data_IF_385865240984
#
_entry.id   IF_385865240984
#
_cell.length_a   1.000
_cell.length_b   1.000
_cell.length_c   1.000
_cell.angle_alpha   90.00
_cell.angle_beta   90.00
_cell.angle_gamma   90.00
#
_symmetry.space_group_name_H-M   'P 1'
#
loop_
_entity.id
_entity.type
_entity.pdbx_description
1 polymer ?
#
# COMPACT_ATOMS: atom_id res chain seq x y z
N UNK A 1 -26.05 -69.47 6.56
CA UNK A 1 -27.66 -68.51 6.87
C UNK A 1 -26.26 -67.20 7.21
N UNK A 2 -26.73 -66.48 5.63
CA UNK A 2 -25.86 -65.49 5.54
C UNK A 2 -27.33 -64.11 5.54
N UNK A 3 -26.81 -63.50 5.95
CA UNK A 3 -27.60 -62.07 6.68
C UNK A 3 -27.22 -60.89 5.56
N UNK A 4 -27.60 -60.62 4.65
CA UNK A 4 -27.68 -59.34 3.70
C UNK A 4 -27.81 -58.19 4.66
N UNK A 5 -27.31 -57.51 4.71
CA UNK A 5 -27.67 -56.35 5.16
C UNK A 5 -27.97 -55.12 4.21
N UNK A 6 -28.90 -54.48 3.93
CA UNK A 6 -29.10 -53.67 2.94
C UNK A 6 -28.78 -52.11 3.18
N UNK A 7 -27.59 -51.97 2.38
CA UNK A 7 -27.28 -50.14 2.68
C UNK A 7 -28.26 -49.53 1.71
N UNK A 8 -29.90 -48.61 2.27
CA UNK A 8 -30.24 -47.10 1.60
C UNK A 8 -29.25 -46.05 1.41
N UNK A 9 -29.24 -46.26 0.02
CA UNK A 9 -28.71 -44.63 -0.91
C UNK A 9 -29.82 -43.54 0.05
N UNK A 10 -29.03 -42.73 0.56
CA UNK A 10 -29.74 -41.23 0.91
C UNK A 10 -29.17 -40.40 -0.16
N UNK A 11 -29.53 -39.40 -0.81
CA UNK A 11 -29.65 -38.88 -1.51
C UNK A 11 -28.71 -37.34 -1.43
N UNK A 12 -27.45 -37.33 -1.63
CA UNK A 12 -27.10 -36.07 -1.05
C UNK A 12 -27.50 -34.77 -2.09
N UNK A 13 -28.52 -33.87 -1.94
CA UNK A 13 -28.89 -33.02 -1.98
C UNK A 13 -28.40 -31.75 -2.08
N UNK A 14 -26.97 -31.12 -3.23
CA UNK A 14 -25.98 -30.46 -3.01
C UNK A 14 -26.91 -29.08 -3.54
N UNK A 15 -27.59 -28.31 -2.20
CA UNK A 15 -28.27 -27.03 -2.64
C UNK A 15 -27.16 -25.76 -3.01
N UNK A 16 -26.77 -25.49 -3.60
CA UNK A 16 -26.54 -24.43 -4.67
C UNK A 16 -26.41 -23.17 -3.89
N UNK A 17 -25.71 -21.91 -2.78
CA UNK A 17 -26.05 -21.26 -2.70
C UNK A 17 -26.68 -20.08 -3.35
N UNK A 18 -27.78 -19.63 -2.86
CA UNK A 18 -28.49 -18.75 -3.40
C UNK A 18 -27.88 -17.34 -3.32
N UNK A 19 -27.01 -16.74 -4.40
CA UNK A 19 -26.27 -15.42 -4.46
C UNK A 19 -27.47 -14.37 -4.04
N UNK A 20 -27.82 -14.07 -3.14
CA UNK A 20 -28.51 -13.08 -2.28
C UNK A 20 -28.26 -11.86 -3.20
N UNK A 21 -29.61 -10.64 -3.72
CA UNK A 21 -29.61 -9.72 -4.68
C UNK A 21 -28.95 -8.94 -3.49
N UNK A 22 -29.34 -8.70 -2.36
CA UNK A 22 -28.89 -7.35 -1.46
C UNK A 22 -27.19 -7.77 -1.27
N UNK A 23 -26.36 -8.44 -1.33
CA UNK A 23 -24.93 -8.21 -1.41
C UNK A 23 -24.84 -7.82 -2.54
N UNK A 24 -25.34 -7.33 -4.27
CA UNK A 24 -25.14 -7.01 -5.24
C UNK A 24 -25.51 -5.33 -4.87
N UNK A 25 -26.51 -5.08 -4.13
CA UNK A 25 -26.96 -3.52 -4.31
C UNK A 25 -26.39 -2.87 -3.15
N UNK A 26 -25.40 -3.44 -2.09
CA UNK A 26 -24.72 -3.33 -0.92
C UNK A 26 -23.44 -2.85 -1.71
N UNK A 27 -22.76 -3.20 -2.22
CA UNK A 27 -21.54 -3.35 -3.04
C UNK A 27 -21.66 -2.29 -4.07
N UNK A 28 -22.71 -1.99 -4.64
CA UNK A 28 -22.96 -0.96 -5.70
C UNK A 28 -23.14 0.44 -4.75
N UNK A 29 -23.81 0.47 -3.72
CA UNK A 29 -23.75 1.51 -2.71
C UNK A 29 -22.55 1.76 -2.31
N UNK A 30 -21.73 1.22 -1.77
CA UNK A 30 -20.43 1.27 -1.09
C UNK A 30 -19.35 1.41 -2.44
N UNK A 31 -19.08 1.11 -3.76
CA UNK A 31 -18.56 1.74 -4.45
C UNK A 31 -18.77 3.47 -4.98
N UNK A 32 -19.99 3.89 -4.93
CA UNK A 32 -20.73 5.08 -5.17
C UNK A 32 -19.62 6.12 -4.36
N UNK A 33 -19.92 5.17 -2.93
CA UNK A 33 -19.29 6.24 -1.83
C UNK A 33 -17.84 6.34 -1.35
N UNK A 34 -17.22 5.46 -2.08
CA UNK A 34 -15.63 5.16 -2.30
C UNK A 34 -15.35 6.09 -3.18
N UNK A 35 -15.65 6.32 -4.27
CA UNK A 35 -15.54 7.47 -5.33
C UNK A 35 -15.99 8.64 -5.37
N UNK A 36 -16.57 8.80 -3.77
CA UNK A 36 -16.26 10.26 -3.32
C UNK A 36 -16.25 10.43 -1.72
N UNK A 37 -14.32 9.87 -1.69
CA UNK A 37 -14.19 10.05 -0.73
C UNK A 37 -14.36 11.29 0.26
N UNK A 38 -14.57 11.06 1.60
CA UNK A 38 -15.04 12.65 1.57
C UNK A 38 -13.41 13.17 1.87
N UNK A 39 -13.88 14.61 1.51
CA UNK A 39 -12.96 15.82 1.35
C UNK A 39 -13.06 16.01 2.95
N UNK A 40 -11.82 15.58 3.69
CA UNK A 40 -12.07 15.85 5.48
C UNK A 40 -11.68 17.41 5.43
N UNK A 41 -12.08 18.22 5.20
CA UNK A 41 -11.80 19.86 5.26
C UNK A 41 -10.92 19.43 7.09
N UNK A 42 -9.98 19.93 7.03
CA UNK A 42 -9.24 20.19 7.81
C UNK A 42 -9.79 21.70 8.51
N UNK A 43 -9.54 22.01 10.05
CA UNK A 43 -9.92 23.07 10.33
C UNK A 43 -9.36 24.38 10.19
N UNK A 44 -7.80 24.12 9.53
CA UNK A 44 -7.03 24.71 8.90
C UNK A 44 -7.10 24.12 7.15
N UNK A 45 -7.93 24.60 6.49
CA UNK A 45 -8.37 24.43 5.05
C UNK A 45 -6.86 24.19 4.35
N UNK A 46 -6.38 22.83 3.71
CA UNK A 46 -5.20 22.88 3.64
C UNK A 46 -4.99 23.94 2.14
N UNK A 47 -4.15 24.73 2.02
CA UNK A 47 -3.72 25.26 0.98
C UNK A 47 -4.43 25.01 -0.43
N UNK A 48 -5.28 25.85 -0.41
CA UNK A 48 -6.21 24.89 -1.91
C UNK A 48 -4.78 25.94 -2.61
N UNK A 49 -4.91 24.68 -3.63
CA UNK A 49 -4.00 24.76 -5.50
C UNK A 49 -4.30 26.10 -5.70
N UNK A 50 -2.99 27.10 -5.85
CA UNK A 50 -3.63 28.64 -6.71
C UNK A 50 -4.43 28.29 -7.65
N UNK A 51 -5.47 28.58 -7.85
CA UNK A 51 -5.92 29.25 -8.88
C UNK A 51 -5.28 29.75 -10.38
N UNK A 52 -5.07 29.16 -11.22
CA UNK A 52 -4.13 29.68 -12.09
C UNK A 52 -4.95 31.18 -12.26
N UNK A 53 -3.71 32.20 -12.37
CA UNK A 53 -3.84 33.48 -12.60
C UNK A 53 -4.41 34.00 -13.99
N UNK A 54 -5.38 34.19 -14.39
CA UNK A 54 -6.07 34.32 -15.38
C UNK A 54 -6.50 35.87 -15.30
N UNK A 55 -5.21 36.62 -14.62
CA UNK A 55 -4.97 38.04 -14.76
C UNK A 55 -4.68 38.72 -16.43
N UNK A 56 -5.12 37.68 -17.44
CA UNK A 56 -4.23 37.60 -18.73
C UNK A 56 -2.33 38.89 -18.64
N UNK A 57 -2.21 38.17 -17.55
CA UNK A 57 -0.51 38.72 -18.13
C UNK A 57 0.20 37.75 -18.75
N UNK A 58 0.70 37.89 -20.21
CA UNK A 58 1.72 37.07 -20.70
C UNK A 58 2.78 36.36 -19.33
N UNK A 59 2.83 35.32 -20.25
CA UNK A 59 3.68 34.15 -19.56
C UNK A 59 5.47 35.01 -19.07
N UNK A 60 5.83 34.81 -18.14
CA UNK A 60 7.35 35.27 -18.28
C UNK A 60 8.35 34.85 -19.65
N UNK A 61 9.05 35.11 -20.04
CA UNK A 61 10.10 34.53 -21.40
C UNK A 61 10.62 33.01 -20.70
N UNK A 62 10.69 32.25 -21.40
CA UNK A 62 11.24 31.03 -21.23
C UNK A 62 12.37 31.61 -20.84
N UNK A 63 13.21 30.37 -19.74
CA UNK A 63 14.31 30.70 -19.22
C UNK A 63 14.74 29.06 -20.29
N UNK A 64 16.44 29.79 -20.77
CA UNK A 64 17.46 28.64 -21.14
C UNK A 64 16.80 26.35 -20.45
N UNK A 65 16.73 26.90 -19.21
CA UNK A 65 16.25 25.46 -18.38
C UNK A 65 14.79 25.13 -19.21
N UNK A 66 14.01 25.64 -19.31
CA UNK A 66 12.66 25.49 -19.44
C UNK A 66 12.46 24.95 -21.16
N UNK A 67 13.51 25.66 -22.11
CA UNK A 67 13.76 25.03 -23.48
C UNK A 67 14.20 23.16 -23.03
N UNK A 68 15.30 23.34 -22.27
CA UNK A 68 15.72 21.73 -22.35
C UNK A 68 14.59 21.06 -22.17
N UNK A 69 14.07 20.95 -21.24
CA UNK A 69 12.81 20.46 -20.55
C UNK A 69 11.42 20.64 -21.81
N UNK A 70 11.41 21.17 -23.27
CA UNK A 70 11.09 20.36 -24.03
C UNK A 70 11.28 19.19 -24.72
N UNK A 71 12.21 18.42 -24.44
CA UNK A 71 12.73 17.57 -24.95
C UNK A 71 11.91 16.37 -24.22
N UNK A 72 11.97 16.40 -23.09
CA UNK A 72 10.75 15.54 -22.07
C UNK A 72 9.40 15.60 -22.42
N UNK A 73 8.82 16.66 -22.35
CA UNK A 73 7.75 17.30 -23.21
C UNK A 73 7.04 16.52 -24.20
N UNK A 74 8.11 16.53 -24.80
CA UNK A 74 7.71 16.25 -26.30
C UNK A 74 7.83 14.14 -26.31
N UNK A 75 8.66 13.65 -26.05
CA UNK A 75 8.64 12.41 -25.73
C UNK A 75 7.53 11.93 -24.53
N UNK A 76 7.24 12.37 -23.51
CA UNK A 76 5.89 12.36 -22.86
C UNK A 76 4.81 12.85 -23.64
N UNK A 77 4.72 13.48 -24.77
CA UNK A 77 3.70 13.71 -25.24
C UNK A 77 1.87 13.11 -25.44
N UNK A 78 3.03 11.93 -26.00
CA UNK A 78 1.55 10.76 -26.35
C UNK A 78 0.78 10.52 -24.92
N UNK A 79 1.15 10.15 -23.73
CA UNK A 79 0.94 9.97 -22.35
C UNK A 79 0.64 11.04 -21.93
N UNK A 80 0.79 12.52 -21.96
CA UNK A 80 0.09 13.77 -21.68
C UNK A 80 -1.38 13.59 -22.81
N UNK A 81 -2.05 13.40 -23.63
CA UNK A 81 -2.79 13.26 -24.68
C UNK A 81 -3.65 12.32 -24.03
N UNK A 82 -3.26 11.14 -23.46
CA UNK A 82 -4.34 10.04 -23.23
C UNK A 82 -4.26 10.25 -21.92
N UNK A 83 -3.86 10.28 -20.66
CA UNK A 83 -4.21 10.87 -19.66
C UNK A 83 -5.04 12.48 -19.35
N UNK A 84 -4.47 13.28 -20.41
CA UNK A 84 -5.93 14.25 -20.42
C UNK A 84 -7.06 14.11 -20.79
N UNK A 85 -7.13 13.43 -21.69
CA UNK A 85 -8.47 12.95 -22.33
C UNK A 85 -9.16 11.84 -22.31
N UNK A 86 -8.61 10.73 -21.49
CA UNK A 86 -9.07 9.27 -21.21
C UNK A 86 -9.45 9.69 -19.41
N UNK A 87 -8.49 9.88 -18.89
CA UNK A 87 -8.77 10.24 -17.50
C UNK A 87 -9.23 11.58 -16.89
N UNK A 88 -8.14 12.66 -17.04
CA UNK A 88 -8.49 13.64 -16.81
C UNK A 88 -9.49 14.91 -16.64
N UNK A 89 -10.21 14.83 -17.92
CA UNK A 89 -11.49 15.56 -18.27
C UNK A 89 -12.45 14.45 -18.30
N UNK A 90 -12.76 13.28 -18.20
CA UNK A 90 -14.26 12.42 -18.05
C UNK A 90 -14.09 12.97 -16.35
N UNK A 91 -13.08 12.56 -15.25
CA UNK A 91 -13.22 12.71 -13.98
C UNK A 91 -13.19 14.32 -13.41
N UNK A 92 -12.41 15.22 -13.99
CA UNK A 92 -12.86 16.47 -13.79
C UNK A 92 -14.33 16.96 -13.83
N UNK A 93 -14.98 16.41 -15.15
CA UNK A 93 -16.65 16.67 -15.22
C UNK A 93 -17.26 16.01 -14.32
N UNK A 94 -17.11 14.86 -13.71
CA UNK A 94 -17.82 13.80 -12.53
C UNK A 94 -17.70 14.53 -11.54
N UNK A 95 -16.45 15.51 -10.99
CA UNK A 95 -16.10 16.00 -9.58
C UNK A 95 -17.19 17.21 -10.23
N UNK A 96 -16.94 18.03 -11.05
CA UNK A 96 -17.57 19.34 -11.28
C UNK A 96 -19.43 19.14 -10.88
N UNK A 97 -19.73 17.80 -11.89
CA UNK A 97 -21.06 17.22 -11.55
C UNK A 97 -21.70 17.01 -10.68
N UNK A 98 -20.87 16.56 -9.29
CA UNK A 98 -20.82 16.12 -7.91
C UNK A 98 -20.62 17.37 -7.18
N UNK A 99 -19.72 18.73 -7.73
CA UNK A 99 -19.67 19.01 -6.99
C UNK A 99 -21.18 20.69 -6.88
N UNK A 100 -21.54 20.61 -8.30
CA UNK A 100 -22.96 21.11 -8.41
C UNK A 100 -24.29 20.57 -8.03
N UNK A 101 -24.35 19.19 -7.87
CA UNK A 101 -25.24 18.38 -7.03
C UNK A 101 -25.03 18.88 -5.43
N UNK A 102 -23.97 19.35 -4.79
CA UNK A 102 -23.77 19.21 -3.43
C UNK A 102 -23.52 17.76 -2.61
N UNK A 103 -22.96 16.80 -3.30
CA UNK A 103 -23.00 15.99 -3.22
C UNK A 103 -21.59 15.60 -2.13
N UNK A 104 -20.79 16.20 -2.39
CA UNK A 104 -19.08 16.43 -1.18
C UNK A 104 -19.35 16.91 0.02
N UNK A 105 -20.51 18.30 0.39
CA UNK A 105 -20.83 18.78 1.28
C UNK A 105 -22.08 17.87 2.18
N UNK A 106 -22.70 17.14 1.12
CA UNK A 106 -24.13 16.61 2.02
C UNK A 106 -23.39 15.17 2.66
N UNK A 107 -22.63 14.92 1.99
CA UNK A 107 -21.69 13.12 2.45
C UNK A 107 -21.18 14.05 3.72
N UNK A 108 -20.18 14.93 3.67
CA UNK A 108 -19.14 15.26 4.53
C UNK A 108 -20.20 15.60 5.88
N UNK A 109 -21.37 16.13 5.94
CA UNK A 109 -22.23 16.65 7.04
C UNK A 109 -22.99 15.16 6.88
N UNK A 110 -23.21 14.63 6.83
CA UNK A 110 -23.73 12.78 6.74
C UNK A 110 -22.42 11.83 7.95
N UNK A 111 -21.25 12.08 7.07
CA UNK A 111 -20.75 11.52 8.01
C UNK A 111 -19.85 11.40 9.05
N UNK A 112 -19.74 13.20 9.68
CA UNK A 112 -19.02 13.76 10.46
C UNK A 112 -20.15 14.71 11.74
N UNK A 113 -19.31 14.69 12.53
CA UNK A 113 -20.45 15.01 13.37
C UNK A 113 -19.59 15.94 14.49
N UNK A 114 -20.74 17.00 15.13
CA UNK A 114 -20.12 17.87 16.31
C UNK A 114 -19.85 19.25 15.81
N UNK A 115 -19.89 20.60 16.57
CA UNK A 115 -19.76 21.79 15.56
C UNK A 115 -18.78 22.03 14.90
N UNK A 116 -18.03 21.44 14.92
CA UNK A 116 -16.34 21.89 14.13
C UNK A 116 -15.95 20.35 13.67
N UNK A 117 -17.20 19.71 13.06
CA UNK A 117 -16.95 18.17 12.33
C UNK A 117 -15.75 17.69 12.56
N UNK A 118 -15.25 18.12 14.02
CA UNK A 118 -13.90 16.98 14.09
C UNK A 118 -13.93 15.96 14.49
N UNK A 119 -15.00 14.96 14.49
CA UNK A 119 -15.33 13.31 14.62
C UNK A 119 -15.94 13.00 13.42
N UNK A 120 -15.84 11.85 12.96
CA UNK A 120 -16.96 11.52 12.00
C UNK A 120 -16.61 9.55 12.07
N UNK A 121 -17.73 9.02 11.36
CA UNK A 121 -17.58 8.12 10.60
C UNK A 121 -17.65 7.46 9.29
N UNK A 122 -17.02 6.79 8.87
CA UNK A 122 -17.04 6.27 7.32
C UNK A 122 -16.41 5.44 6.96
N UNK A 123 -17.70 4.65 6.56
CA UNK A 123 -17.76 3.71 5.81
C UNK A 123 -17.14 3.33 4.67
N UNK A 124 -16.16 2.30 4.69
CA UNK A 124 -14.61 1.96 3.74
C UNK A 124 -15.02 0.57 2.97
N UNK A 125 -13.99 0.62 2.06
CA UNK A 125 -13.91 -0.57 1.12
C UNK A 125 -12.90 -0.82 0.31
N UNK A 126 -12.44 -1.88 0.49
CA UNK A 126 -10.93 -2.19 0.13
C UNK A 126 -10.79 -3.75 -1.06
N UNK A 127 -10.65 -3.50 -2.32
CA UNK A 127 -10.75 -4.64 -2.84
C UNK A 127 -9.05 -4.94 -3.97
N UNK A 128 -8.68 -5.79 -3.97
CA UNK A 128 -7.35 -6.37 -4.68
C UNK A 128 -8.03 -7.68 -4.98
N UNK A 129 -7.68 -7.73 -6.58
CA UNK A 129 -7.77 -8.92 -7.02
C UNK A 129 -6.59 -9.95 -6.39
N UNK A 130 -6.93 -10.85 -5.77
CA UNK A 130 -6.19 -12.32 -5.79
C UNK A 130 -6.26 -12.49 -4.37
N UNK A 131 -7.03 -11.72 -3.28
CA UNK A 131 -7.37 -12.00 -1.87
C UNK A 131 -8.93 -11.56 -1.79
N UNK A 132 -8.87 -11.87 -0.32
CA UNK A 132 -10.58 -11.24 0.10
C UNK A 132 -10.61 -10.22 -0.07
N UNK A 133 -12.16 -9.03 -0.43
CA UNK A 133 -12.26 -7.50 -0.07
C UNK A 133 -12.15 -7.49 0.88
N UNK A 134 -11.88 -6.22 1.59
CA UNK A 134 -12.65 -5.94 3.16
C UNK A 134 -13.60 -4.92 3.04
N UNK A 135 -14.15 -4.70 3.45
CA UNK A 135 -15.59 -4.19 4.16
C UNK A 135 -15.25 -3.39 5.49
N UNK A 136 -15.59 -1.99 6.04
CA UNK A 136 -15.39 -1.81 7.52
C UNK A 136 -15.70 -0.29 7.65
N UNK A 137 -15.26 0.45 8.70
CA UNK A 137 -15.53 1.68 8.80
C UNK A 137 -14.34 2.30 8.95
N UNK A 138 -14.25 3.42 9.15
CA UNK A 138 -12.93 4.29 9.45
C UNK A 138 -13.50 5.80 10.45
N UNK A 139 -13.42 5.32 11.72
CA UNK A 139 -13.87 6.50 12.63
C UNK A 139 -12.19 7.06 12.73
N UNK A 140 -12.71 9.02 12.96
CA UNK A 140 -11.84 9.86 13.49
C UNK A 140 -12.23 10.60 14.28
N UNK A 141 -11.21 11.49 15.09
CA UNK A 141 -11.46 12.36 16.30
C UNK A 141 -10.40 13.13 16.33
N UNK A 142 -10.34 14.52 15.50
CA UNK A 142 -9.45 15.51 15.79
C UNK A 142 -9.89 16.27 17.04
N UNK A 143 -8.39 16.55 18.15
CA UNK A 143 -8.44 17.22 19.15
C UNK A 143 -8.95 16.33 20.34
N UNK A 144 -9.41 14.74 20.23
CA UNK A 144 -10.34 13.86 20.89
C UNK A 144 -10.05 14.36 22.71
N UNK A 145 -8.81 14.48 23.07
CA UNK A 145 -8.85 14.34 24.44
C UNK A 145 -8.34 15.87 24.90
N UNK A 146 -7.18 16.97 23.98
CA UNK A 146 -6.78 18.17 24.26
C UNK A 146 -6.49 18.39 22.92
N UNK A 147 -6.22 19.48 22.41
CA UNK A 147 -5.74 20.36 21.05
C UNK A 147 -4.42 19.60 20.48
N UNK A 148 -4.04 19.04 19.64
CA UNK A 148 -3.52 18.48 18.63
C UNK A 148 -3.18 16.88 18.88
N UNK A 149 -3.67 15.92 19.43
CA UNK A 149 -4.73 14.98 20.20
C UNK A 149 -5.53 14.30 18.83
N UNK A 150 -5.01 13.39 17.81
CA UNK A 150 -6.07 12.71 17.15
C UNK A 150 -6.17 11.54 17.08
N UNK A 151 -7.19 10.90 17.12
CA UNK A 151 -7.66 9.74 16.87
C UNK A 151 -8.38 8.92 15.67
N UNK A 152 -7.64 7.72 15.19
CA UNK A 152 -8.26 6.95 14.01
C UNK A 152 -8.28 5.80 14.65
N UNK A 153 -9.39 4.97 14.09
CA UNK A 153 -9.70 3.66 14.20
C UNK A 153 -10.49 2.89 13.03
N UNK A 154 -9.51 1.78 12.52
CA UNK A 154 -9.90 1.52 11.59
C UNK A 154 -10.37 0.34 11.86
N UNK A 155 -11.85 -0.73 11.27
CA UNK A 155 -12.28 -2.04 11.59
C UNK A 155 -12.73 -2.62 10.15
N UNK A 156 -11.75 -3.73 9.87
CA UNK A 156 -12.28 -3.72 8.23
C UNK A 156 -12.97 -5.73 8.57
N UNK A 157 -13.36 -6.23 7.16
CA UNK A 157 -13.52 -7.44 7.39
C UNK A 157 -14.21 -8.26 6.34
N UNK A 158 -14.19 -9.05 5.90
CA UNK A 158 -14.80 -9.75 5.21
C UNK A 158 -15.76 -11.01 5.95
N UNK A 159 -17.23 -11.39 5.85
CA UNK A 159 -17.49 -12.33 6.87
C UNK A 159 -17.25 -13.78 6.52
N UNK A 160 -16.93 -14.45 7.68
CA UNK A 160 -16.36 -15.90 7.98
C UNK A 160 -14.96 -15.91 7.32
N UNK A 161 -14.15 -14.75 6.64
CA UNK A 161 -12.87 -15.17 6.36
C UNK A 161 -11.78 -14.33 6.92
N UNK A 162 -11.81 -13.19 7.62
CA UNK A 162 -10.75 -12.44 7.97
C UNK A 162 -11.27 -11.24 8.70
N UNK A 163 -10.98 -10.77 9.67
CA UNK A 163 -11.14 -9.26 10.43
C UNK A 163 -9.78 -8.84 10.51
N UNK A 164 -9.96 -7.55 10.57
CA UNK A 164 -8.82 -6.70 10.78
C UNK A 164 -9.32 -5.16 11.80
N UNK A 165 -8.59 -5.01 12.30
CA UNK A 165 -8.38 -3.15 12.93
C UNK A 165 -7.32 -2.66 13.44
N UNK A 166 -7.09 -1.45 13.41
CA UNK A 166 -6.22 -0.72 14.36
C UNK A 166 -6.87 0.71 14.94
N UNK A 167 -6.07 0.69 15.93
CA UNK A 167 -6.34 2.56 16.48
C UNK A 167 -5.35 3.31 16.49
N UNK A 168 -5.40 4.33 16.24
CA UNK A 168 -4.07 4.84 16.00
C UNK A 168 -3.90 6.39 16.64
N UNK A 169 -3.10 7.11 17.32
CA UNK A 169 -3.45 8.39 18.48
C UNK A 169 -2.41 8.80 18.00
N UNK A 170 -2.46 9.75 17.55
CA UNK A 170 -1.44 10.74 16.82
C UNK A 170 -1.37 12.18 17.73
N UNK A 171 -0.44 12.21 18.47
CA UNK A 171 -0.35 13.29 19.67
C UNK A 171 0.92 14.81 18.58
N UNK A 172 -0.10 16.01 18.44
CA UNK A 172 1.04 16.68 17.58
C UNK A 172 1.36 17.80 18.58
N UNK A 173 2.92 18.05 18.52
CA UNK A 173 3.21 18.96 19.56
C UNK A 173 3.31 20.42 18.80
N UNK A 174 3.12 21.57 19.77
CA UNK A 174 3.24 23.05 19.06
C UNK A 174 5.03 23.04 18.12
N UNK A 175 5.78 22.13 18.60
CA UNK A 175 7.29 22.22 17.55
C UNK A 175 6.76 21.64 16.55
N UNK A 176 5.66 21.19 16.17
CA UNK A 176 5.23 20.11 14.83
C UNK A 176 5.82 18.90 15.45
N UNK A 177 6.70 18.47 15.73
CA UNK A 177 6.71 17.17 15.84
C UNK A 177 5.88 15.87 16.51
N UNK A 178 5.45 14.95 16.34
CA UNK A 178 4.48 13.94 16.77
C UNK A 178 4.71 12.89 17.24
N UNK A 179 4.13 12.29 18.19
CA UNK A 179 4.22 10.88 18.65
C UNK A 179 3.08 10.22 18.34
N UNK A 180 3.10 8.91 17.72
CA UNK A 180 2.03 8.32 17.03
C UNK A 180 2.19 6.80 18.08
N UNK A 181 0.76 6.71 18.66
CA UNK A 181 0.66 5.25 19.29
C UNK A 181 -0.14 4.51 18.30
N UNK A 182 0.40 3.15 17.74
CA UNK A 182 -0.39 2.38 17.09
C UNK A 182 -0.57 0.77 18.04
N UNK A 183 -2.00 0.52 17.84
CA UNK A 183 -2.28 -0.81 17.92
C UNK A 183 -3.26 -1.57 16.90
N UNK A 184 -2.67 -2.21 16.57
CA UNK A 184 -3.22 -3.27 14.98
C UNK A 184 -3.75 -5.00 15.21
N UNK A 185 -4.88 -5.22 14.98
CA UNK A 185 -5.01 -6.82 15.17
C UNK A 185 -5.51 -7.17 13.99
N UNK A 186 -5.02 -8.08 13.42
CA UNK A 186 -4.83 -8.95 12.05
C UNK A 186 -5.24 -10.55 11.99
N UNK A 187 -6.90 -10.80 11.77
CA UNK A 187 -6.57 -11.80 11.52
C UNK A 187 -6.90 -13.00 9.81
N UNK A 188 -6.42 -13.09 9.29
CA UNK A 188 -6.62 -13.45 8.00
C UNK A 188 -6.16 -14.68 7.07
N UNK A 189 -6.67 -15.55 6.35
CA UNK A 189 -6.12 -17.04 5.92
C UNK A 189 -5.40 -17.06 4.42
N UNK A 190 -5.84 -15.80 3.98
CA UNK A 190 -5.43 -16.03 2.21
C UNK A 190 -4.35 -14.71 1.75
N UNK A 191 -3.29 -14.79 2.83
CA UNK A 191 -2.15 -14.17 2.14
C UNK A 191 -1.47 -15.36 1.06
N UNK A 192 -0.90 -14.35 0.11
CA UNK A 192 -0.21 -15.07 -0.89
C UNK A 192 1.01 -15.29 -0.75
N UNK A 193 1.60 -16.85 -0.98
CA UNK A 193 2.74 -16.73 -0.64
C UNK A 193 3.45 -18.03 -2.03
N UNK A 194 4.83 -17.59 -2.70
CA UNK A 194 5.12 -18.24 -3.68
C UNK A 194 7.07 -18.99 -3.73
N UNK A 195 6.84 -19.39 -2.37
CA UNK A 195 8.23 -19.41 -2.38
C UNK A 195 9.42 -18.73 -1.98
N UNK A 196 10.17 -18.57 -2.04
CA UNK A 196 11.85 -17.47 -1.40
C UNK A 196 12.68 -17.37 -2.36
N UNK A 197 13.38 -16.41 -3.09
CA UNK A 197 14.16 -16.56 -3.80
C UNK A 197 13.97 -15.73 -4.86
N UNK A 198 14.86 -15.05 -5.84
CA UNK A 198 14.78 -14.56 -7.58
C UNK A 198 14.26 -14.71 -8.57
N UNK A 199 13.78 -16.62 -8.59
CA UNK A 199 13.41 -17.49 -9.32
C UNK A 199 11.92 -17.57 -9.11
N UNK A 200 11.33 -17.77 -8.22
CA UNK A 200 10.22 -18.24 -7.73
C UNK A 200 8.64 -18.25 -9.44
N UNK A 201 7.92 -18.71 -9.05
CA UNK A 201 7.04 -19.21 -10.02
C UNK A 201 5.86 -18.61 -10.04
N UNK A 202 5.08 -17.91 -10.80
CA UNK A 202 3.30 -18.12 -10.34
C UNK A 202 3.02 -19.02 -10.27
N UNK A 203 3.56 -20.23 -10.67
CA UNK A 203 2.59 -21.42 -10.83
C UNK A 203 2.69 -21.98 -9.29
N UNK A 204 3.66 -21.65 -8.64
CA UNK A 204 4.00 -21.88 -6.65
C UNK A 204 3.01 -21.16 -6.57
N UNK A 205 1.93 -20.35 -6.40
CA UNK A 205 1.00 -19.30 -5.60
C UNK A 205 0.46 -20.67 -4.45
N UNK A 206 0.34 -20.31 -3.64
CA UNK A 206 -0.53 -21.06 -2.25
C UNK A 206 -0.63 -19.85 -0.65
N UNK A 207 -1.30 -20.31 -0.03
CA UNK A 207 -2.18 -19.97 0.98
C UNK A 207 -1.92 -19.91 2.26
N UNK A 208 -1.02 -19.01 2.78
CA UNK A 208 -1.16 -18.87 4.19
C UNK A 208 -2.39 -18.47 5.18
N UNK A 209 -2.39 -18.79 6.60
CA UNK A 209 -3.24 -17.92 7.32
C UNK A 209 -2.61 -16.83 8.61
N UNK A 210 -2.72 -15.73 9.13
CA UNK A 210 -1.96 -14.98 9.89
C UNK A 210 -2.56 -14.60 10.92
N UNK A 211 -2.08 -14.90 12.40
CA UNK A 211 -3.32 -13.99 13.00
C UNK A 211 -1.95 -12.57 13.85
N UNK A 212 -1.76 -11.68 13.56
CA UNK A 212 -0.78 -10.53 14.14
C UNK A 212 -1.82 -9.64 14.79
N UNK A 213 -0.87 -9.26 15.96
CA UNK A 213 -1.31 -8.18 16.77
C UNK A 213 -0.13 -7.44 16.50
N UNK A 214 0.62 -5.70 16.80
CA UNK A 214 1.12 -5.23 17.12
C UNK A 214 0.98 -3.98 17.28
N UNK A 215 1.81 -3.67 18.18
CA UNK A 215 1.73 -2.47 19.22
C UNK A 215 2.91 -1.58 19.27
N UNK A 216 2.93 -0.22 18.75
CA UNK A 216 4.02 0.60 18.70
C UNK A 216 3.98 2.18 19.27
N UNK A 217 5.05 2.41 19.14
CA UNK A 217 5.37 3.83 19.79
C UNK A 217 6.36 4.70 18.88
N UNK A 218 5.71 5.68 18.16
CA UNK A 218 6.57 6.27 16.85
C UNK A 218 6.77 8.02 16.93
N UNK A 219 8.17 8.23 17.25
CA UNK A 219 8.04 9.70 17.10
C UNK A 219 8.98 10.58 15.67
N UNK A 220 8.17 11.22 15.21
CA UNK A 220 8.55 12.10 14.22
C UNK A 220 8.83 13.26 14.46
N UNK A 221 9.92 13.49 14.41
CA UNK A 221 10.70 15.45 14.37
C UNK A 221 11.18 15.50 12.81
N UNK A 222 10.36 16.81 12.17
CA UNK A 222 10.37 17.37 11.17
C UNK A 222 11.33 18.19 11.00
N UNK A 223 12.53 18.48 10.29
CA UNK A 223 13.21 18.85 10.34
C UNK A 223 13.64 20.08 8.85
N UNK A 224 14.33 20.34 8.27
CA UNK A 224 14.30 20.75 7.10
C UNK A 224 13.32 20.87 5.97
N UNK A 225 12.74 21.87 5.57
CA UNK A 225 11.51 21.18 4.31
C UNK A 225 10.81 19.78 4.88
N UNK A 226 10.77 19.12 3.35
CA UNK A 226 9.97 17.98 3.68
C UNK A 226 10.89 16.80 4.32
N UNK A 227 12.19 17.17 5.15
CA UNK A 227 13.11 15.99 5.60
C UNK A 227 12.68 15.89 7.44
N UNK A 228 12.67 14.65 7.42
CA UNK A 228 12.25 14.23 8.48
C UNK A 228 13.34 13.30 9.18
N UNK A 229 13.13 12.99 10.81
CA UNK A 229 14.07 11.98 11.65
C UNK A 229 12.60 11.36 12.35
N UNK A 230 12.56 9.70 12.12
CA UNK A 230 11.55 9.09 12.87
C UNK A 230 12.15 7.64 13.65
N UNK A 231 11.68 7.72 14.99
CA UNK A 231 12.53 7.14 15.75
C UNK A 231 11.12 6.33 16.17
N UNK A 232 10.93 4.69 16.14
CA UNK A 232 10.02 4.17 16.95
C UNK A 232 10.44 3.29 17.73
N UNK A 233 9.66 2.25 18.48
CA UNK A 233 9.61 1.11 19.32
C UNK A 233 8.16 0.34 19.51
N UNK A 234 8.52 -1.27 19.22
CA UNK A 234 6.70 -2.07 19.29
C UNK A 234 7.53 -3.07 19.61
N UNK A 235 6.29 -3.96 19.85
CA UNK A 235 5.99 -5.11 20.42
C UNK A 235 5.44 -5.90 18.86
N UNK A 236 5.73 -6.93 17.98
CA UNK A 236 4.62 -7.80 17.57
C UNK A 236 4.28 -9.14 17.84
N UNK A 237 3.29 -9.62 17.45
CA UNK A 237 3.18 -11.07 18.00
C UNK A 237 2.25 -11.44 16.23
N UNK A 238 2.57 -12.74 15.62
CA UNK A 238 2.62 -12.85 14.95
C UNK A 238 2.44 -15.00 14.91
N UNK A 239 1.33 -15.41 14.39
CA UNK A 239 0.92 -16.71 14.12
C UNK A 239 0.91 -17.54 13.15
N UNK A 240 0.84 -18.49 12.28
CA UNK A 240 0.82 -18.48 10.96
C UNK A 240 0.28 -20.27 11.07
N UNK A 241 -0.45 -20.08 10.10
CA UNK A 241 -1.35 -21.84 9.78
C UNK A 241 -1.56 -21.77 8.19
N UNK A 242 -2.29 -23.15 7.66
CA UNK A 242 -2.57 -23.25 6.34
C UNK A 242 -3.46 -22.38 6.00
N UNK A 243 -3.34 -21.89 5.06
CA UNK A 243 -4.11 -20.82 4.13
C UNK A 243 -5.35 -20.96 3.55
N UNK A 244 -5.96 -20.27 2.94
CA UNK A 244 -7.08 -20.56 1.98
C UNK A 244 -7.15 -19.32 1.12
N UNK A 245 -7.99 -19.61 -0.56
CA UNK A 245 -8.64 -18.57 -0.97
C UNK A 245 -9.04 -19.24 -2.39
N UNK A 246 -10.44 -19.37 -2.48
CA UNK A 246 -10.70 -19.78 -3.21
C UNK A 246 -10.68 -21.85 -3.35
N UNK A 247 -9.80 -21.69 -4.73
CA UNK A 247 -9.38 -22.97 -4.91
C UNK A 247 -7.40 -23.03 -5.21
N UNK A 248 -7.15 -21.94 -4.24
CA UNK A 248 -5.66 -21.73 -4.14
C UNK A 248 -5.04 -22.61 -3.64
N UNK A 249 -3.95 -23.66 -3.40
CA UNK A 249 -3.43 -25.02 -2.34
C UNK A 249 -3.01 -23.75 -1.16
N UNK A 250 -3.29 -24.72 -0.16
CA UNK A 250 -2.47 -24.26 1.10
C UNK A 250 -1.14 -24.37 1.24
N UNK A 251 -0.40 -23.94 2.21
CA UNK A 251 1.26 -23.64 1.80
C UNK A 251 1.83 -25.10 1.88
N UNK A 252 0.79 -25.36 2.92
CA UNK A 252 1.51 -26.91 3.21
C UNK A 252 1.31 -27.63 2.37
N UNK A 253 0.22 -27.95 1.91
CA UNK A 253 -0.56 -28.69 0.40
C UNK A 253 0.93 -28.02 -1.09
N UNK A 254 1.57 -27.44 -1.20
CA UNK A 254 1.90 -27.22 -2.31
C UNK A 254 3.66 -26.97 -1.68
N UNK A 255 3.97 -26.65 -0.76
CA UNK A 255 5.28 -27.39 -0.11
C UNK A 255 5.29 -28.92 -0.06
N UNK A 256 4.35 -30.03 0.03
CA UNK A 256 4.24 -31.24 -0.03
C UNK A 256 4.61 -31.46 -1.54
N UNK A 257 3.69 -30.62 -2.47
CA UNK A 257 4.16 -30.89 -3.78
C UNK A 257 5.60 -30.88 -4.60
N UNK A 258 6.67 -30.44 -3.57
CA UNK A 258 8.00 -29.85 -3.74
C UNK A 258 8.11 -28.89 -4.38
N UNK A 259 7.21 -27.95 -4.95
CA UNK A 259 7.86 -26.39 -5.25
C UNK A 259 8.26 -25.62 -4.54
N UNK A 260 8.49 -25.79 -2.99
CA UNK A 260 9.30 -24.52 -2.65
C UNK A 260 9.34 -25.58 -0.77
N UNK A 261 10.24 -25.29 0.11
CA UNK A 261 10.12 -25.44 1.72
C UNK A 261 9.75 -24.77 2.40
N UNK A 262 8.42 -25.47 3.79
CA UNK A 262 8.27 -24.77 4.43
C UNK A 262 9.09 -23.73 5.16
N UNK A 263 8.72 -22.08 4.50
CA UNK A 263 9.62 -20.86 5.43
C UNK A 263 9.65 -21.34 7.09
N UNK A 264 11.29 -20.22 7.37
CA UNK A 264 11.73 -20.33 8.51
C UNK A 264 10.45 -19.27 9.44
N UNK A 265 9.72 -19.83 10.41
CA UNK A 265 9.37 -19.03 11.25
C UNK A 265 7.48 -19.72 10.87
N UNK A 266 7.35 -21.02 10.26
CA UNK A 266 6.07 -21.21 9.77
C UNK A 266 6.32 -22.65 10.43
N UNK A 267 5.54 -23.07 11.16
CA UNK A 267 4.05 -23.12 11.35
C UNK A 267 3.74 -21.96 12.72
N UNK A 268 5.15 -21.93 14.03
CA UNK A 268 5.07 -21.84 14.95
C UNK A 268 4.88 -20.47 14.96
N UNK A 269 5.02 -19.34 14.49
CA UNK A 269 5.32 -17.64 14.41
C UNK A 269 6.17 -17.29 15.42
N UNK A 270 5.94 -16.14 15.97
CA UNK A 270 6.94 -15.71 17.21
C UNK A 270 6.26 -14.66 17.62
N UNK A 271 7.37 -14.08 18.34
CA UNK A 271 6.84 -12.82 18.88
C UNK A 271 8.27 -12.15 19.36
N UNK A 272 8.26 -10.78 19.07
CA UNK A 272 9.61 -10.04 18.57
C UNK A 272 8.87 -8.22 19.41
N UNK A 273 10.06 -8.01 19.82
CA UNK A 273 10.33 -6.44 19.80
C UNK A 273 11.20 -6.07 19.23
N UNK A 274 11.12 -4.86 18.47
CA UNK A 274 11.56 -3.77 17.57
C UNK A 274 11.92 -2.97 17.87
N UNK A 275 13.00 -1.95 17.49
CA UNK A 275 13.17 -0.98 17.34
C UNK A 275 13.89 -0.34 15.69
N UNK A 276 12.96 0.91 15.45
CA UNK A 276 12.90 1.44 14.19
C UNK A 276 13.42 2.87 14.04
N UNK A 277 14.52 3.08 13.13
CA UNK A 277 14.68 4.40 12.69
C UNK A 277 14.94 4.89 11.44
N UNK A 278 14.15 5.56 10.87
CA UNK A 278 14.09 6.13 9.75
C UNK A 278 14.81 7.76 9.61
N UNK A 279 15.56 8.10 8.81
CA UNK A 279 16.45 9.38 8.30
C UNK A 279 16.00 9.60 6.79
N UNK A 280 15.71 10.54 6.60
CA UNK A 280 14.71 11.32 5.29
C UNK A 280 15.39 12.57 4.96
N UNK A 281 16.22 12.55 4.30
CA UNK A 281 16.69 13.67 3.47
C UNK A 281 15.90 14.47 2.11
N UNK A 282 15.05 15.30 2.27
CA UNK A 282 14.30 15.66 0.99
C UNK A 282 14.54 17.27 1.12
N UNK A 283 14.58 17.97 0.02
CA UNK A 283 14.56 19.30 -0.22
C UNK A 283 13.45 19.82 -1.72
N UNK A 284 12.61 19.03 -1.26
CA UNK A 284 11.56 19.44 -2.01
C UNK A 284 10.40 20.33 -0.76
N UNK A 285 9.64 20.80 -1.09
CA UNK A 285 8.50 21.65 -0.22
C UNK A 285 8.06 20.46 0.54
N UNK A 286 7.18 21.17 1.64
CA UNK A 286 6.04 19.35 2.43
C UNK A 286 5.34 19.45 1.61
N UNK A 287 4.12 18.50 1.58
CA UNK A 287 3.14 18.56 1.26
C UNK A 287 2.46 19.26 1.96
N UNK A 288 1.01 19.46 0.96
CA UNK A 288 1.01 19.25 -0.74
C UNK A 288 1.59 20.31 -1.65
N UNK A 289 2.54 20.88 -1.49
CA UNK A 289 3.42 21.85 -2.54
C UNK A 289 4.95 21.44 -3.00
N UNK A 290 5.06 19.91 -2.84
CA UNK A 290 5.91 18.88 -3.68
C UNK A 290 5.81 19.37 -5.04
N UNK A 291 7.70 19.29 -5.63
CA UNK A 291 7.89 19.79 -6.56
C UNK A 291 9.25 18.81 -7.21
N UNK A 292 9.94 20.14 -7.64
CA UNK A 292 11.16 19.47 -8.00
C UNK A 292 12.18 19.35 -6.64
N UNK A 293 13.22 18.29 -6.70
CA UNK A 293 14.40 18.31 -5.48
C UNK A 293 14.94 16.94 -6.11
N UNK A 294 15.70 16.38 -4.66
CA UNK A 294 16.09 14.92 -4.26
C UNK A 294 15.84 15.01 -2.58
N UNK A 295 15.67 13.44 -3.01
CA UNK A 295 15.36 12.89 -1.43
C UNK A 295 16.28 11.59 -1.48
N UNK A 296 16.72 11.25 -0.46
CA UNK A 296 17.99 10.26 0.42
C UNK A 296 16.81 10.21 1.34
N UNK A 297 16.88 8.94 2.07
CA UNK A 297 16.27 7.88 3.12
C UNK A 297 17.70 7.14 3.30
N UNK A 298 17.31 6.62 4.64
CA UNK A 298 18.27 5.61 5.38
C UNK A 298 16.99 5.34 6.60
N UNK A 299 17.18 3.99 6.62
CA UNK A 299 16.40 3.34 7.35
C UNK A 299 16.35 2.10 8.20
N UNK A 300 16.21 1.89 9.57
CA UNK A 300 16.87 0.64 10.03
C UNK A 300 15.63 -0.19 10.96
N UNK A 301 15.31 -1.40 10.93
CA UNK A 301 14.22 -1.87 12.02
C UNK A 301 15.14 -3.10 12.60
N UNK A 302 15.01 -2.60 13.29
CA UNK A 302 16.06 -3.90 14.77
C UNK A 302 15.52 -4.72 15.09
N UNK A 303 15.03 -6.35 15.09
CA UNK A 303 13.91 -6.73 15.83
C UNK A 303 14.62 -8.19 16.91
N UNK A 304 13.90 -8.25 17.45
CA UNK A 304 14.85 -9.78 19.07
C UNK A 304 13.49 -10.61 19.09
N UNK A 305 14.01 -11.45 19.03
CA UNK A 305 12.81 -12.68 19.55
C UNK A 305 12.98 -13.06 20.98
N UNK A 306 11.12 -12.84 21.37
CA UNK A 306 11.06 -12.62 23.07
C UNK A 306 10.24 -13.51 23.54
N UNK A 307 10.02 -13.87 24.60
CA UNK A 307 9.07 -15.07 25.43
C UNK A 307 9.43 -16.39 24.76
N UNK A 308 10.06 -16.85 24.53
CA UNK A 308 10.82 -18.51 24.48
C UNK A 308 10.34 -18.15 22.32
N UNK A 309 10.44 -17.89 21.67
CA UNK A 309 9.82 -16.94 20.39
C UNK A 309 11.05 -18.08 19.71
N UNK A 310 11.02 -19.22 18.72
CA UNK A 310 12.15 -19.37 18.25
C UNK A 310 12.76 -18.51 17.19
N UNK A 311 12.44 -17.13 16.75
CA UNK A 311 12.87 -16.40 16.44
C UNK A 311 14.54 -15.87 17.07
N UNK A 312 15.66 -15.54 16.05
CA UNK A 312 16.59 -14.65 16.84
C UNK A 312 16.80 -13.22 16.12
N UNK A 313 17.52 -12.79 16.73
CA UNK A 313 17.48 -11.37 16.06
C UNK A 313 17.65 -11.43 14.90
N UNK A 314 17.29 -9.75 14.29
CA UNK A 314 17.66 -9.74 12.71
C UNK A 314 17.70 -8.29 12.32
N UNK A 315 18.06 -7.74 11.70
CA UNK A 315 18.24 -6.36 11.11
C UNK A 315 18.10 -6.21 9.58
N UNK A 316 16.68 -5.53 9.71
CA UNK A 316 16.42 -4.80 8.20
C UNK A 316 16.62 -3.37 8.01
N UNK A 317 17.41 -3.05 6.88
CA UNK A 317 17.57 -1.78 6.67
C UNK A 317 17.85 -1.66 5.08
N UNK A 318 17.26 -0.57 4.73
CA UNK A 318 17.21 -0.21 3.34
C UNK A 318 17.74 1.68 3.24
N UNK A 319 18.12 2.14 2.07
CA UNK A 319 18.81 3.06 1.41
C UNK A 319 17.77 3.27 0.22
N UNK A 320 17.32 4.50 -0.18
CA UNK A 320 16.59 4.89 -1.45
C UNK A 320 17.09 6.23 -1.70
N UNK A 321 17.81 6.62 -2.78
CA UNK A 321 17.64 7.58 -3.68
C UNK A 321 16.89 8.18 -4.87
N UNK A 322 16.13 9.24 -4.74
CA UNK A 322 15.28 9.51 -5.90
C UNK A 322 15.68 11.22 -6.17
N UNK A 323 15.10 11.41 -7.52
CA UNK A 323 15.38 12.49 -8.15
C UNK A 323 13.94 13.08 -8.87
N UNK A 324 13.67 14.26 -8.73
CA UNK A 324 11.62 14.85 -8.85
C UNK A 324 12.42 15.46 -9.71
N UNK A 325 11.37 15.90 -10.92
CA UNK A 325 11.49 16.81 -11.80
C UNK A 325 9.72 17.93 -11.74
N UNK A 326 9.63 18.75 -11.54
CA UNK A 326 8.27 18.96 -11.91
C UNK A 326 8.47 19.88 -13.30
N UNK A 327 7.60 18.92 -14.10
CA UNK A 327 8.16 19.63 -15.85
C UNK A 327 7.47 20.62 -16.03
N UNK A 328 6.36 21.51 -15.33
CA UNK A 328 5.52 22.50 -15.61
C UNK A 328 5.27 23.74 -14.48
N UNK A 329 5.60 23.18 -13.96
CA UNK A 329 5.52 23.94 -12.02
C UNK A 329 4.10 23.67 -11.88
N UNK A 330 3.34 22.41 -12.21
CA UNK A 330 1.57 22.78 -11.91
C UNK A 330 1.74 20.57 -11.40
N UNK A 331 2.57 20.62 -10.50
CA UNK A 331 2.82 19.55 -9.68
C UNK A 331 3.02 18.44 -11.02
N UNK A 332 2.95 18.59 -12.06
CA UNK A 332 3.48 16.95 -13.06
C UNK A 332 4.91 16.61 -12.79
N UNK A 333 4.96 15.74 -11.84
CA UNK A 333 6.33 15.06 -11.49
C UNK A 333 6.75 13.78 -12.32
N UNK A 334 8.54 13.63 -12.92
CA UNK A 334 8.11 12.69 -13.37
C UNK A 334 9.68 12.39 -12.55
N UNK A 335 9.63 11.74 -11.74
CA UNK A 335 10.85 10.63 -10.68
C UNK A 335 11.55 9.68 -10.91
N UNK A 336 12.59 9.20 -10.68
CA UNK A 336 13.43 8.22 -11.26
C UNK A 336 14.61 7.97 -9.32
N UNK A 337 13.96 6.71 -9.01
CA UNK A 337 14.82 6.83 -7.87
C UNK A 337 15.32 5.14 -7.82
N UNK A 338 16.21 5.09 -6.59
CA UNK A 338 16.91 3.83 -6.57
C UNK A 338 16.92 3.43 -5.27
N UNK A 339 16.49 2.51 -5.09
CA UNK A 339 16.85 1.54 -3.94
C UNK A 339 16.62 0.10 -3.67
N UNK A 340 17.34 0.08 -2.01
CA UNK A 340 18.20 -1.14 -1.72
C UNK A 340 17.61 -1.76 -0.54
N UNK A 341 17.41 -3.12 -0.42
CA UNK A 341 16.49 -3.15 0.87
C UNK A 341 17.73 -4.74 1.21
N UNK A 342 17.75 -4.97 2.58
CA UNK A 342 18.62 -5.73 3.25
C UNK A 342 17.74 -6.55 3.90
N UNK A 343 18.39 -7.76 4.85
CA UNK A 343 17.69 -8.28 6.34
C UNK A 343 18.70 -9.13 7.03
N UNK A 344 18.93 -8.99 7.50
CA UNK A 344 20.55 -9.84 8.16
C UNK A 344 20.13 -10.54 9.35
N UNK A 345 20.55 -11.87 9.68
CA UNK A 345 20.33 -12.64 11.00
C UNK A 345 21.50 -11.85 12.48
N UNK A 346 20.82 -10.85 13.03
CA UNK A 346 21.97 -10.96 14.11
C UNK A 346 22.47 -11.90 15.10
N UNK A 347 21.79 -13.16 15.04
CA UNK A 347 22.37 -14.40 15.41
C UNK A 347 22.53 -15.60 14.80
N UNK A 348 22.34 -16.83 14.79
CA UNK A 348 22.59 -18.25 14.68
C UNK A 348 21.25 -18.86 14.19
N UNK A 349 20.49 -18.32 14.64
CA UNK A 349 18.95 -18.42 14.27
C UNK A 349 18.15 -17.91 12.98
N UNK A 350 17.16 -18.12 11.97
CA UNK A 350 16.87 -17.97 11.41
C UNK A 350 16.01 -16.45 11.04
N UNK A 351 15.92 -16.09 10.24
CA UNK A 351 14.72 -14.48 10.04
C UNK A 351 13.22 -15.56 9.79
N UNK A 352 12.20 -14.81 10.37
CA UNK A 352 11.02 -15.24 10.02
C UNK A 352 10.41 -14.80 8.80
N UNK A 353 9.87 -15.38 8.19
CA UNK A 353 10.07 -15.17 6.77
C UNK A 353 9.13 -13.97 6.12
N UNK A 354 8.23 -13.49 7.11
CA UNK A 354 7.53 -12.20 7.11
C UNK A 354 8.45 -11.18 7.33
N UNK A 355 9.70 -11.07 7.66
CA UNK A 355 10.46 -10.24 8.09
C UNK A 355 11.76 -10.20 7.29
N UNK A 356 11.82 -11.40 6.02
CA UNK A 356 12.48 -10.88 4.98
C UNK A 356 12.19 -9.70 4.16
N UNK A 357 12.78 -9.13 2.99
CA UNK A 357 12.19 -8.45 2.60
C UNK A 357 11.54 -8.98 1.21
N UNK A 358 10.75 -7.77 0.95
CA UNK A 358 9.50 -7.87 -0.04
C UNK A 358 9.28 -7.14 -1.07
N UNK A 359 8.83 -7.07 -2.22
CA UNK A 359 8.44 -6.71 -3.30
C UNK A 359 7.33 -6.87 -3.73
N UNK A 360 6.38 -6.05 -3.94
CA UNK A 360 4.85 -5.84 -4.36
C UNK A 360 3.70 -5.67 -3.47
N UNK A 361 2.68 -5.47 -3.62
CA UNK A 361 1.72 -4.43 -2.69
C UNK A 361 1.73 -3.03 -3.28
N UNK A 362 0.57 -3.17 -2.48
CA UNK A 362 -0.11 -1.40 -2.59
C UNK A 362 1.37 -0.42 -2.30
N UNK A 363 1.79 -0.19 -1.37
CA UNK A 363 3.20 0.72 -1.05
C UNK A 363 4.44 0.27 -1.37
N UNK A 364 4.61 -0.45 -2.23
CA UNK A 364 6.08 -1.47 -2.38
C UNK A 364 6.39 -0.39 -4.11
N UNK A 365 7.57 -1.06 -4.10
CA UNK A 365 8.13 -0.26 -5.61
C UNK A 365 7.86 -0.52 -6.54
N UNK A 366 7.26 -2.46 -6.49
CA UNK A 366 6.93 -2.94 -7.69
C UNK A 366 5.51 -3.98 -7.79
N UNK A 367 4.46 -2.40 -7.81
CA UNK A 367 3.05 -2.52 -7.37
C UNK A 367 2.40 -3.62 -8.22
N UNK A 368 2.49 -4.10 -9.44
CA UNK A 368 2.15 -4.96 -10.58
C UNK A 368 2.41 -6.38 -9.74
N UNK A 369 3.04 -6.66 -8.83
CA UNK A 369 3.03 -8.14 -8.06
C UNK A 369 2.33 -7.92 -7.17
N UNK A 370 1.81 -9.05 -6.68
CA UNK A 370 0.99 -8.97 -5.23
C UNK A 370 1.96 -9.12 -4.11
N UNK A 371 1.79 -8.92 -2.82
CA UNK A 371 2.18 -8.40 -1.69
C UNK A 371 2.90 -10.12 -1.30
N UNK A 372 3.89 -10.18 -0.50
CA UNK A 372 4.43 -11.68 -0.71
C UNK A 372 4.73 -12.60 -2.01
N UNK A 373 4.70 -12.15 -3.13
CA UNK A 373 5.14 -12.24 -4.75
C UNK A 373 6.51 -13.06 -4.74
N UNK A 374 7.08 -11.56 -4.44
CA UNK A 374 8.73 -11.58 -4.79
C UNK A 374 9.35 -11.38 -2.93
N UNK A 375 10.61 -12.38 -2.50
CA UNK A 375 10.57 -13.06 -1.19
C UNK A 375 11.95 -13.50 -1.08
N UNK A 376 12.84 -12.38 -0.34
CA UNK A 376 14.41 -13.04 -0.07
C UNK A 376 15.00 -12.04 0.81
N UNK A 377 16.30 -11.93 1.10
CA UNK A 377 17.44 -11.51 2.11
C UNK A 377 17.27 -9.96 1.78
N UNK A 378 17.67 -9.98 0.35
CA UNK A 378 18.15 -8.62 -0.20
C UNK A 378 17.16 -8.35 -1.31
N UNK A 379 16.96 -7.04 -1.56
CA UNK A 379 16.61 -6.38 -3.15
C UNK A 379 17.36 -4.85 -3.92
N UNK A 380 16.96 -4.86 -5.18
CA UNK A 380 17.54 -3.93 -5.29
C UNK A 380 16.40 -3.49 -6.21
N UNK A 381 15.88 -1.95 -6.64
CA UNK A 381 14.80 -1.53 -7.33
C UNK A 381 15.37 -0.24 -8.00
N UNK A 382 15.24 -0.25 -9.17
CA UNK A 382 15.02 1.18 -10.04
C UNK A 382 13.56 1.70 -10.06
N UNK A 383 13.10 2.45 -9.85
CA UNK A 383 11.69 3.01 -10.67
C UNK A 383 11.23 4.21 -11.35
N UNK A 384 10.74 4.48 -12.22
CA UNK A 384 10.45 5.48 -12.80
C UNK A 384 8.65 5.88 -12.32
N UNK A 385 8.73 7.34 -11.92
CA UNK A 385 7.22 6.99 -11.25
C UNK A 385 6.80 9.13 -12.26
N UNK A 386 5.11 8.96 -13.17
CA UNK A 386 5.03 9.77 -13.29
C UNK A 386 3.57 10.26 -12.70
N UNK A 387 4.18 11.39 -11.66
CA UNK A 387 2.25 11.99 -11.03
C UNK A 387 2.16 13.15 -11.45
N UNK A 388 0.76 13.42 -12.07
CA UNK A 388 -0.27 14.28 -12.35
C UNK A 388 -1.32 14.87 -11.91
N UNK A 389 -1.50 16.12 -11.40
CA UNK A 389 -2.83 16.40 -10.89
C UNK A 389 -4.05 15.83 -11.65
N UNK A 390 -5.11 15.37 -11.27
CA UNK A 390 -6.09 15.08 -11.78
C UNK A 390 -7.40 16.09 -11.56
N UNK A 391 -7.98 15.84 -10.03
CA UNK A 391 -8.74 16.51 -9.21
C UNK A 391 -8.06 17.55 -8.20
N UNK A 392 -8.87 18.31 -7.25
CA UNK A 392 -8.35 18.91 -6.59
C UNK A 392 -7.82 17.97 -5.44
N UNK A 393 -8.50 16.92 -5.54
CA UNK A 393 -7.67 15.63 -4.58
C UNK A 393 -7.57 14.57 -4.83
N UNK A 394 -7.32 14.71 -5.86
CA UNK A 394 -7.36 13.19 -6.24
C UNK A 394 -5.81 13.30 -7.93
N UNK A 395 -4.77 12.83 -7.53
CA UNK A 395 -3.66 12.39 -8.39
C UNK A 395 -3.75 11.15 -8.98
N UNK A 396 -3.29 11.36 -10.58
CA UNK A 396 -3.14 10.02 -11.67
C UNK A 396 -1.32 9.83 -10.90
N UNK A 397 -1.31 8.65 -10.99
CA UNK A 397 0.35 7.91 -11.33
C UNK A 397 0.70 6.95 -12.29
N UNK A 398 1.75 6.94 -12.66
CA UNK A 398 2.17 5.82 -13.67
C UNK A 398 3.19 5.58 -13.18
N UNK A 399 3.72 4.18 -12.60
CA UNK A 399 4.59 4.00 -12.78
C UNK A 399 5.70 2.71 -13.54
N UNK A 400 6.66 2.62 -13.65
CA UNK A 400 7.78 1.82 -14.26
C UNK A 400 8.67 0.96 -13.54
N UNK A 401 8.45 -0.15 -12.83
CA UNK A 401 9.96 -0.60 -12.07
C UNK A 401 10.91 -1.35 -12.54
N UNK A 402 11.85 -1.69 -12.07
CA UNK A 402 13.04 -2.98 -12.57
C UNK A 402 13.78 -3.28 -11.51
N UNK A 403 13.69 -4.54 -11.05
CA UNK A 403 14.05 -5.04 -9.79
C UNK A 403 13.79 -6.32 -9.38
N UNK A 404 14.38 -7.00 -8.79
CA UNK A 404 13.82 -7.92 -8.07
C UNK A 404 14.75 -8.60 -6.37
N UNK A 405 14.52 -9.39 -5.86
CA UNK A 405 14.79 -10.26 -4.57
C UNK A 405 16.10 -11.03 -4.93
N UNK A 406 16.82 -11.15 -4.12
CA UNK A 406 18.34 -11.53 -3.92
C UNK A 406 18.64 -12.15 -2.92
N UNK A 407 19.80 -13.00 -2.74
CA UNK A 407 19.80 -13.42 -1.60
C UNK A 407 20.68 -12.51 -0.96
N UNK A 408 21.50 -13.16 0.35
CA UNK A 408 22.41 -12.22 0.96
C UNK A 408 23.31 -11.33 0.72
N UNK A 409 22.85 -9.70 0.90
CA UNK A 409 23.47 -8.87 0.08
C UNK A 409 23.75 -8.66 -1.60
N UNK A 410 22.60 -8.61 -2.12
CA UNK A 410 22.00 -8.74 -2.90
C UNK A 410 23.35 -10.25 -4.12
N UNK A 411 23.21 -11.24 -3.35
CA UNK A 411 23.76 -12.53 -3.58
C UNK A 411 23.67 -12.93 -4.95
N UNK A 412 23.88 -13.71 -5.70
CA UNK A 412 22.81 -13.67 -7.25
C UNK A 412 22.84 -13.23 -7.98
N UNK A 413 22.82 -11.62 -7.33
CA UNK A 413 22.43 -10.62 -8.57
C UNK A 413 22.88 -11.25 -10.20
N UNK A 414 21.71 -11.21 -10.92
CA UNK A 414 22.31 -11.23 -12.50
C UNK A 414 21.27 -10.22 -13.00
N UNK A 415 21.64 -9.55 -14.08
CA UNK A 415 20.24 -9.44 -15.34
C UNK A 415 19.59 -9.41 -15.64
N UNK A 416 19.53 -11.03 -15.81
CA UNK A 416 18.92 -12.14 -16.73
C UNK A 416 17.80 -12.44 -15.50
N UNK A 417 18.15 -11.71 -14.10
CA UNK A 417 16.94 -12.70 -13.20
C UNK A 417 15.85 -11.25 -12.56
N UNK A 418 16.47 -10.26 -13.54
CA UNK A 418 14.99 -8.48 -12.75
C UNK A 418 14.42 -8.86 -13.79
N UNK A 419 13.05 -8.59 -12.82
CA UNK A 419 11.78 -8.61 -13.28
C UNK A 419 11.13 -6.84 -13.67
N UNK A 420 10.17 -6.54 -14.56
CA UNK A 420 9.35 -5.67 -14.95
C UNK A 420 8.22 -5.53 -14.21
N UNK A 421 7.74 -4.45 -13.58
CA UNK A 421 6.82 -3.99 -12.83
C UNK A 421 6.42 -2.40 -13.74
N UNK A 422 5.23 -2.27 -14.50
CA UNK A 422 4.20 -1.51 -15.04
C UNK A 422 2.49 -1.09 -13.77
N UNK A 423 2.48 -0.13 -13.72
CA UNK A 423 1.53 0.57 -12.72
C UNK A 423 0.80 1.82 -13.35
N UNK A 424 -0.67 1.60 -13.59
CA UNK A 424 -1.18 3.29 -13.53
C UNK A 424 -2.49 3.16 -12.61
N UNK A 425 -2.21 4.49 -12.04
CA UNK A 425 -3.84 4.98 -10.87
C UNK A 425 -4.06 6.08 -10.48
N UNK A 426 -4.91 6.00 -10.00
CA UNK A 426 -5.23 7.32 -8.88
C UNK A 426 -5.05 7.03 -7.65
N UNK A 427 -4.82 7.99 -6.60
CA UNK A 427 -4.51 8.30 -5.61
C UNK A 427 -4.88 9.33 -5.00
N UNK A 428 -5.47 9.11 -4.01
CA UNK A 428 -5.75 10.54 -3.26
C UNK A 428 -4.76 11.37 -3.04
N UNK A 429 -5.08 12.77 -2.79
CA UNK A 429 -4.17 13.44 -1.97
C UNK A 429 -4.54 14.28 -0.97
N UNK A 430 -5.52 13.87 -0.17
CA UNK A 430 -6.44 14.26 0.86
C UNK A 430 -6.02 14.42 1.65
N UNK A 431 -5.53 12.62 2.33
CA UNK A 431 -5.04 12.37 3.98
C UNK A 431 -3.85 11.70 3.91
N UNK A 432 -3.16 11.48 4.82
CA UNK A 432 -1.67 10.41 5.31
C UNK A 432 -2.48 9.53 5.56
N UNK A 433 -3.68 9.70 6.44
CA UNK A 433 -4.39 8.34 6.92
C UNK A 433 -5.12 7.45 6.37
N UNK A 434 -5.80 8.40 5.26
CA UNK A 434 -6.43 7.25 4.53
C UNK A 434 -6.44 7.78 3.09
N UNK A 435 -5.63 6.68 2.34
CA UNK A 435 -5.59 7.12 0.91
C UNK A 435 -6.47 6.08 -0.02
N UNK A 436 -7.44 6.62 -0.76
CA UNK A 436 -8.28 6.44 -2.18
C UNK A 436 -6.86 5.60 -2.84
N UNK A 437 -6.77 4.37 -3.48
CA UNK A 437 -6.45 3.97 -4.35
C UNK A 437 -7.09 3.57 -5.81
N UNK A 438 -7.06 3.71 -6.48
CA UNK A 438 -7.19 2.72 -7.67
C UNK A 438 -6.39 2.70 -8.58
N UNK A 439 -5.70 1.12 -8.71
CA UNK A 439 -4.34 0.53 -9.29
C UNK A 439 -4.68 -0.60 -10.33
N UNK A 440 -4.43 -0.33 -11.71
CA UNK A 440 -3.71 -1.75 -12.60
C UNK A 440 -2.89 -1.42 -12.95
N UNK A 441 -1.91 -2.73 -12.52
CA UNK A 441 -0.75 -2.83 -12.23
C UNK A 441 -0.69 -4.57 -13.04
N UNK A 442 0.49 -4.89 -13.75
CA UNK A 442 1.21 -6.31 -14.25
C UNK A 442 2.33 -5.92 -13.85
N UNK A 443 3.12 -7.21 -13.57
CA UNK A 443 4.21 -8.16 -13.34
C UNK A 443 5.09 -8.44 -14.52
N UNK A 444 6.29 -8.96 -14.61
CA UNK A 444 6.80 -9.85 -15.39
C UNK A 444 7.42 -11.45 -14.64
N UNK A 445 8.02 -12.83 -15.61
CA UNK A 445 8.51 -13.25 -15.37
C UNK A 445 10.09 -12.15 -15.38
N UNK A 446 11.14 -12.82 -14.88
CA UNK A 446 12.60 -12.98 -14.93
C UNK A 446 12.84 -13.00 -16.62
N UNK A 447 14.36 -11.94 -16.74
CA UNK A 447 14.55 -11.81 -18.42
C UNK A 447 14.85 -12.92 -18.79
N UNK A 448 16.23 -14.02 -18.11
CA UNK A 448 16.27 -14.84 -18.77
C UNK A 448 15.31 -16.33 -19.07
N UNK A 449 14.03 -16.38 -18.64
CA UNK A 449 12.58 -17.12 -18.73
C UNK A 449 11.47 -16.14 -19.87
N UNK A 450 12.54 -14.81 -20.26
CA UNK A 450 11.73 -14.49 -21.64
C UNK A 450 10.93 -13.29 -21.02
N UNK A 451 11.10 -12.91 -19.96
CA UNK A 451 9.90 -11.49 -19.66
C UNK A 451 8.69 -11.56 -19.90
N UNK A 452 8.02 -12.71 -19.82
CA UNK A 452 6.46 -12.63 -19.85
C UNK A 452 5.94 -12.43 -18.68
N UNK A 453 4.61 -11.28 -19.39
CA UNK A 453 3.51 -10.90 -18.13
C UNK A 453 2.93 -12.41 -17.94
N UNK A 454 2.99 -11.91 -16.37
CA UNK A 454 2.45 -13.53 -15.45
C UNK A 454 1.57 -13.05 -13.87
N UNK A 455 2.01 -11.79 -13.83
CA UNK A 455 1.25 -11.05 -12.72
C UNK A 455 0.19 -9.79 -13.48
N UNK A 456 -0.69 -9.97 -12.71
CA UNK A 456 -2.35 -8.67 -13.12
C UNK A 456 -2.47 -8.65 -11.90
N UNK A 457 -2.64 -6.94 -11.62
CA UNK A 457 -2.98 -6.66 -9.88
C UNK A 457 -4.13 -5.49 -10.56
N UNK A 458 -5.19 -5.36 -10.06
CA UNK A 458 -6.32 -4.42 -9.46
C UNK A 458 -6.90 -4.09 -8.39
N UNK A 459 -5.86 -3.49 -7.81
CA UNK A 459 -6.89 -2.66 -6.63
C UNK A 459 -8.30 -2.02 -6.48
N UNK A 460 -8.72 -1.20 -6.01
CA UNK A 460 -9.31 -0.33 -5.93
C UNK A 460 -9.95 0.09 -4.56
N UNK A 461 -10.61 0.93 -3.70
CA UNK A 461 -10.58 1.52 -2.54
C UNK A 461 -10.07 2.64 -1.78
N UNK A 462 -10.34 2.34 -0.35
CA UNK A 462 -9.29 2.89 0.54
C UNK A 462 -8.59 2.03 1.53
N UNK A 463 -7.12 2.24 1.52
CA UNK A 463 -5.87 1.57 2.17
C UNK A 463 -5.57 2.01 3.26
N UNK A 464 -5.72 1.31 4.10
CA UNK A 464 -5.38 1.99 5.47
C UNK A 464 -4.02 1.37 6.11
N UNK A 465 -3.29 0.66 4.97
CA UNK A 465 -2.03 -0.19 5.69
C UNK A 465 -2.27 -0.95 6.43
N UNK A 466 -3.39 -1.91 6.78
CA UNK A 466 -4.06 -3.09 7.31
C UNK A 466 -3.94 -4.53 6.58
#
# INVERSE_FOLDING_TARGET
MEAHEDLEDVPVTTRAPRRSKAARSMLAAVLGACVLGPAVARADDPPRRPLPDYAGRPPPPPTPGQDLLWVPRVIFSPVYFTTEFLIRRPIGALEIAAERANIPNTLYNFFTFGPEHKSGIVPIAFVDFGVNPSLGVYAFWDDAFFKGDNLRMHFVGWPDEWLGGSIVQRIVFPSKDSLQLKLLGIRRPDQPFFGIGPSTLQSSLSRYGIDKVDGSATFDFPMWRASKVEAGVGVHYAEFYDGHYHSDPGIEEEARTGAFALPDGYPGGYTAEYNHLLFALDSRRPFPEEGSGVRLDAQATQGNGIASSPASGWLRWQGSAGGFLDVDGHRRVVSLSLQTLFADPLGSGPIPFTELVSLGGDVAPMPGFYQGRLIDRSAAVATLRYRWPVGPFIDGSMQAALGNVFGEHLEGFEPGLLRFSGAIGLESDSSPDSNFQLLVGFGTETFDHGGQIDSFRLSFGISNGL
#
